data_IF_644437290226
#
_entry.id   IF_644437290226
#
_cell.length_a   1.000
_cell.length_b   1.000
_cell.length_c   1.000
_cell.angle_alpha   90.00
_cell.angle_beta   90.00
_cell.angle_gamma   90.00
#
_symmetry.space_group_name_H-M   'P 1'
#
loop_
_entity.id
_entity.type
_entity.pdbx_description
1 polymer ?
#
# COMPACT_ATOMS: atom_id res chain seq x y z
N UNK A 1 23.39 10.69 1.60
CA UNK A 1 22.18 10.01 1.83
C UNK A 1 21.80 8.70 0.74
N UNK A 2 21.59 7.62 0.68
CA UNK A 2 20.79 6.87 -0.05
C UNK A 2 19.61 7.19 -0.37
N UNK A 3 18.93 7.76 -1.84
CA UNK A 3 18.35 7.62 -1.94
C UNK A 3 16.94 6.58 -2.07
N UNK A 4 16.03 6.69 -1.18
CA UNK A 4 15.51 5.66 -0.93
C UNK A 4 14.37 5.61 -2.03
N UNK A 5 13.99 5.37 -2.63
CA UNK A 5 12.80 4.78 -3.58
C UNK A 5 11.38 3.73 -3.20
N UNK A 6 10.52 4.66 -3.57
CA UNK A 6 8.97 3.58 -2.99
C UNK A 6 8.86 2.94 -4.32
N UNK A 7 8.66 1.71 -4.59
CA UNK A 7 8.29 0.60 -5.58
C UNK A 7 6.87 0.57 -5.17
N UNK A 8 6.02 -0.21 -6.15
CA UNK A 8 4.69 -0.53 -6.21
C UNK A 8 4.33 -1.35 -6.87
N UNK A 9 3.41 -2.49 -6.17
CA UNK A 9 2.85 -3.36 -6.86
C UNK A 9 1.34 -3.45 -6.63
N UNK A 10 0.60 -4.52 -7.23
CA UNK A 10 -0.59 -4.78 -7.13
C UNK A 10 -0.73 -6.43 -7.09
N UNK A 11 -1.11 -6.58 -5.68
CA UNK A 11 -1.18 -8.19 -5.23
C UNK A 11 -2.61 -8.71 -6.51
N UNK A 12 -2.19 -9.53 -7.26
CA UNK A 12 -3.08 -10.12 -8.58
C UNK A 12 -4.17 -10.46 -7.96
N UNK A 13 -4.31 -11.47 -6.79
CA UNK A 13 -5.77 -11.91 -6.36
C UNK A 13 -6.87 -11.28 -5.68
N UNK A 14 -6.44 -9.48 -5.46
CA UNK A 14 -7.60 -8.78 -4.55
C UNK A 14 -7.38 -7.84 -5.18
N UNK A 15 -6.25 -7.71 -6.41
CA UNK A 15 -5.97 -5.94 -6.73
C UNK A 15 -5.71 -5.11 -6.06
N UNK A 16 -5.11 -5.56 -4.53
CA UNK A 16 -4.49 -4.31 -3.90
C UNK A 16 -3.70 -4.05 -4.10
N UNK A 17 -3.44 -2.48 -3.65
CA UNK A 17 -1.51 -1.92 -3.89
C UNK A 17 -1.00 -2.04 -2.88
N UNK A 18 0.50 -2.67 -2.91
CA UNK A 18 1.32 -2.83 -2.19
C UNK A 18 2.59 -2.04 -2.88
N UNK A 19 3.18 -1.19 -1.07
CA UNK A 19 4.25 -0.54 -2.00
C UNK A 19 5.51 -0.77 -0.80
N UNK A 20 6.98 -0.79 -1.81
CA UNK A 20 8.00 -1.36 -0.94
C UNK A 20 9.41 -0.29 -0.89
N UNK A 21 9.97 -0.27 0.34
CA UNK A 21 10.77 0.80 0.48
C UNK A 21 11.95 -0.01 1.24
N UNK A 22 13.44 0.02 1.28
CA UNK A 22 14.24 -0.32 1.59
C UNK A 22 14.21 -1.95 2.07
N UNK A 23 13.58 -3.30 1.78
CA UNK A 23 13.56 -4.67 2.09
C UNK A 23 12.12 -4.42 3.13
N UNK A 24 11.46 -3.41 3.42
CA UNK A 24 10.17 -3.50 3.95
C UNK A 24 9.35 -3.38 2.87
N UNK A 25 7.93 -3.44 2.88
CA UNK A 25 6.70 -3.94 2.32
C UNK A 25 5.35 -2.80 3.35
N UNK A 26 4.41 -2.37 2.82
CA UNK A 26 3.81 -2.00 2.98
C UNK A 26 2.15 -2.55 2.40
N UNK A 27 1.49 -3.08 3.02
CA UNK A 27 -0.06 -3.96 2.51
C UNK A 27 -1.25 -3.05 3.13
N UNK A 28 -1.81 -3.43 2.29
CA UNK A 28 -3.50 -2.99 3.18
C UNK A 28 -3.81 -4.28 3.80
N UNK A 29 -4.14 -3.71 5.36
CA UNK A 29 -4.87 -4.60 6.20
C UNK A 29 -6.53 -4.33 6.24
N UNK A 30 -7.05 -5.34 6.35
CA UNK A 30 -8.79 -4.79 6.17
C UNK A 30 -8.72 -4.55 8.06
N UNK A 31 -9.75 -3.31 8.06
CA UNK A 31 -9.90 -2.68 9.65
C UNK A 31 -11.16 -3.59 9.94
N UNK A 32 -11.38 -4.52 10.41
CA UNK A 32 -12.34 -5.61 11.01
C UNK A 32 -13.30 -4.50 12.38
N UNK A 33 -12.15 -3.97 13.08
CA UNK A 33 -12.71 -3.06 13.82
C UNK A 33 -13.40 -1.78 13.54
N UNK A 34 -13.42 -1.39 12.24
CA UNK A 34 -13.89 -0.39 11.83
C UNK A 34 -15.33 -0.50 10.78
N UNK A 35 -15.47 -2.10 10.76
CA UNK A 35 -16.76 -2.52 10.17
C UNK A 35 -18.27 -2.81 11.35
N UNK A 36 -18.54 -1.56 10.79
CA UNK A 36 -19.74 -1.46 11.94
C UNK A 36 -21.06 -1.17 11.28
N UNK A 37 -22.39 -1.41 11.89
CA UNK A 37 -23.37 -1.91 11.57
C UNK A 37 -24.06 -0.15 10.96
N UNK A 38 -23.57 0.67 11.54
CA UNK A 38 -24.32 2.51 11.26
C UNK A 38 -23.05 2.73 10.35
N UNK A 39 -22.15 2.24 9.58
CA UNK A 39 -21.69 2.38 8.33
C UNK A 39 -21.89 1.54 7.25
N UNK A 40 -22.93 0.66 7.37
CA UNK A 40 -22.88 -0.81 6.60
C UNK A 40 -22.29 -1.23 6.35
N UNK A 41 -21.41 -1.82 7.40
CA UNK A 41 -20.03 -2.78 7.32
C UNK A 41 -19.08 -2.48 6.15
N UNK A 42 -18.92 -1.35 6.04
CA UNK A 42 -17.71 -0.31 4.97
C UNK A 42 -16.59 -1.12 4.79
N UNK A 43 -15.68 -1.58 3.70
CA UNK A 43 -15.20 -1.71 4.02
C UNK A 43 -13.78 -0.23 4.06
N UNK A 44 -12.91 -0.84 5.09
CA UNK A 44 -11.38 -0.29 5.05
C UNK A 44 -10.48 -0.38 5.22
N UNK A 45 -9.25 -0.13 5.03
CA UNK A 45 -8.35 -0.16 4.99
C UNK A 45 -7.13 0.58 5.74
N UNK A 46 -5.73 0.04 6.58
CA UNK A 46 -4.87 0.55 6.97
C UNK A 46 -3.73 -0.04 6.04
N UNK A 47 -2.67 0.93 6.16
CA UNK A 47 -1.17 -0.25 5.56
C UNK A 47 -0.60 -0.50 6.95
N UNK A 48 0.19 -1.23 7.08
CA UNK A 48 0.79 -2.22 7.82
C UNK A 48 2.30 -2.39 6.95
N UNK A 49 3.08 -1.93 7.82
CA UNK A 49 4.74 -2.58 7.59
C UNK A 49 5.00 -4.04 8.04
N UNK A 50 5.43 -4.65 7.12
CA UNK A 50 5.96 -5.74 7.12
C UNK A 50 7.43 -6.67 6.59
N UNK A 51 8.47 -7.41 6.67
CA UNK A 51 9.47 -7.67 5.98
C UNK A 51 9.38 -7.77 4.62
N UNK A 52 10.04 -7.60 3.76
CA UNK A 52 9.33 -7.90 2.56
C UNK A 52 9.35 -9.47 1.90
N UNK A 53 10.12 -10.60 2.98
CA UNK A 53 10.08 -11.79 3.13
C UNK A 53 8.58 -12.89 3.36
N UNK A 54 7.61 -11.39 4.07
CA UNK A 54 6.41 -11.86 4.06
C UNK A 54 5.31 -11.96 3.16
N UNK A 55 5.95 -11.48 1.65
CA UNK A 55 5.18 -11.61 0.19
C UNK A 55 5.69 -12.70 -0.69
N UNK A 56 6.39 -13.64 0.27
CA UNK A 56 6.85 -14.82 0.01
C UNK A 56 5.59 -15.72 -0.66
N UNK A 57 4.96 -15.99 -1.87
CA UNK A 57 3.69 -16.80 -2.10
C UNK A 57 2.75 -15.57 -2.46
N UNK A 58 2.67 -14.11 -2.79
CA UNK A 58 1.79 -13.76 -3.05
C UNK A 58 2.18 -13.28 -4.28
N UNK A 59 1.11 -13.34 -5.31
CA UNK A 59 1.52 -12.46 -6.72
C UNK A 59 1.45 -11.29 -6.76
N UNK A 60 2.26 -10.59 -6.28
CA UNK A 60 2.56 -9.23 -6.87
C UNK A 60 3.05 -9.16 -8.37
N UNK A 61 2.38 -8.20 -8.71
CA UNK A 61 2.74 -7.38 -10.22
C UNK A 61 3.38 -5.88 -10.00
N UNK A 62 4.57 -5.80 -9.99
CA UNK A 62 5.39 -4.43 -10.13
C UNK A 62 4.94 -3.33 -10.69
N UNK A 63 4.76 -2.20 -10.33
CA UNK A 63 4.26 -1.28 -11.85
C UNK A 63 4.30 -0.24 -10.91
N UNK A 64 4.27 0.87 -12.40
CA UNK A 64 4.44 2.48 -11.95
C UNK A 64 2.83 3.03 -12.18
N UNK A 65 1.69 2.09 -13.18
CA UNK A 65 0.75 2.40 -13.51
C UNK A 65 -0.28 1.81 -12.50
N UNK A 66 -0.58 2.69 -11.13
CA UNK A 66 -1.21 3.41 -10.15
C UNK A 66 -1.96 4.67 -10.06
N UNK A 67 -3.49 4.66 -9.52
CA UNK A 67 -3.55 5.88 -9.68
C UNK A 67 -3.10 6.81 -8.18
N UNK A 68 -2.42 8.35 -8.88
CA UNK A 68 -2.07 9.24 -7.87
C UNK A 68 -2.30 9.02 -6.67
N UNK A 69 -3.80 9.03 -6.54
CA UNK A 69 -3.88 9.07 -5.03
C UNK A 69 -3.79 8.35 -4.10
N UNK A 70 -3.74 6.73 -4.60
CA UNK A 70 -3.57 5.47 -3.85
C UNK A 70 -1.65 5.85 -3.84
N UNK A 71 -1.17 6.17 -5.37
CA UNK A 71 0.70 7.04 -4.47
C UNK A 71 0.51 7.57 -3.61
N UNK A 72 -0.15 8.44 -3.40
CA UNK A 72 -0.15 9.92 -2.34
C UNK A 72 -0.48 8.95 -0.69
N UNK A 73 -1.13 7.87 -0.48
CA UNK A 73 -1.57 7.09 0.86
C UNK A 73 -0.03 6.71 0.74
N UNK A 74 0.00 5.95 0.18
CA UNK A 74 1.46 5.59 0.02
C UNK A 74 2.16 5.99 0.65
N UNK A 75 2.99 6.78 0.15
CA UNK A 75 4.29 8.17 0.29
C UNK A 75 3.89 8.57 1.40
N UNK A 76 2.76 9.22 1.73
CA UNK A 76 2.57 9.96 3.18
C UNK A 76 2.49 8.53 4.07
N UNK A 77 2.51 7.36 4.14
CA UNK A 77 2.55 6.31 5.24
C UNK A 77 4.55 6.11 5.29
N UNK A 78 4.88 6.47 4.01
CA UNK A 78 6.11 6.33 4.49
C UNK A 78 7.36 7.38 4.77
N UNK A 79 6.85 8.57 4.72
CA UNK A 79 6.75 10.13 5.26
C UNK A 79 7.87 10.30 3.77
N UNK A 80 7.47 10.26 2.37
CA UNK A 80 7.40 10.46 1.14
C UNK A 80 6.59 12.06 1.33
N UNK A 81 7.10 13.18 0.30
CA UNK A 81 5.97 14.18 0.31
C UNK A 81 5.04 13.71 -1.00
N UNK A 82 3.66 14.47 -1.01
CA UNK A 82 2.87 13.49 -2.13
C UNK A 82 2.99 14.23 -3.65
N UNK A 83 2.73 13.31 -4.58
CA UNK A 83 2.61 13.72 -5.64
C UNK A 83 2.14 15.03 -5.81
N UNK A 84 2.56 16.02 -6.43
CA UNK A 84 1.89 16.77 -6.56
C UNK A 84 1.78 16.72 -8.48
N UNK A 85 0.48 16.63 -8.98
CA UNK A 85 0.86 17.02 -10.64
C UNK A 85 1.23 18.16 -10.84
N UNK A 86 1.63 18.83 -11.81
CA UNK A 86 2.03 19.82 -12.55
C UNK A 86 0.93 19.50 -14.15
#
# INVERSE_FOLDING_TARGET
MRNRTIQYAIEQETGQVCSQVSGEIAIPILNYDCMQPENGYKLTYRLEKFDIFTTIGMKLKWTRKIPQEIKNQHRKFWGFKPLTNI
#
